data_IF_562909627029
#
_entry.id   IF_562909627029
#
_cell.length_a   1.000
_cell.length_b   1.000
_cell.length_c   1.000
_cell.angle_alpha   90.00
_cell.angle_beta   90.00
_cell.angle_gamma   90.00
#
_symmetry.space_group_name_H-M   'P 1'
#
loop_
_entity.id
_entity.type
_entity.pdbx_description
1 polymer ?
#
# COMPACT_ATOMS: atom_id res chain seq x y z
N UNK A 1 13.44 -24.03 -19.99
CA UNK A 1 12.37 -24.18 -18.99
C UNK A 1 12.91 -23.41 -18.10
N UNK A 2 11.48 -22.66 -17.46
CA UNK A 2 11.91 -21.27 -16.17
C UNK A 2 12.55 -21.77 -15.07
N UNK A 3 13.20 -21.68 -14.20
CA UNK A 3 13.63 -22.52 -13.04
C UNK A 3 12.93 -21.40 -12.34
N UNK A 4 12.39 -20.25 -11.93
CA UNK A 4 11.56 -19.45 -11.38
C UNK A 4 10.39 -18.92 -11.81
N UNK A 5 9.42 -18.43 -11.57
CA UNK A 5 8.03 -18.24 -11.38
C UNK A 5 7.64 -16.98 -10.82
N UNK A 6 6.84 -16.16 -11.03
CA UNK A 6 6.40 -15.07 -10.55
C UNK A 6 4.83 -15.37 -10.24
N UNK A 7 4.25 -15.26 -9.31
CA UNK A 7 2.73 -15.46 -9.66
C UNK A 7 2.62 -13.81 -8.97
N UNK A 8 2.02 -13.22 -10.27
CA UNK A 8 1.00 -12.23 -10.62
C UNK A 8 0.06 -12.07 -10.48
N UNK A 9 -0.76 -11.28 -9.47
CA UNK A 9 -2.54 -10.91 -8.96
C UNK A 9 -2.65 -9.51 -10.28
N UNK A 10 -3.62 -9.54 -10.22
CA UNK A 10 -4.24 -8.13 -10.04
C UNK A 10 -3.80 -6.88 -9.10
N UNK A 11 -4.00 -7.64 -7.59
CA UNK A 11 -3.36 -7.24 -6.55
C UNK A 11 -2.17 -6.71 -6.15
N UNK A 12 -1.31 -7.86 -6.59
CA UNK A 12 0.05 -7.60 -6.90
C UNK A 12 0.96 -7.43 -7.68
N UNK A 13 0.61 -7.06 -8.88
CA UNK A 13 1.05 -6.10 -9.89
C UNK A 13 2.13 -5.57 -9.93
N UNK A 14 1.56 -3.98 -8.71
CA UNK A 14 2.52 -2.80 -8.86
C UNK A 14 3.44 -3.18 -8.55
N UNK A 15 3.50 -4.26 -7.22
CA UNK A 15 5.41 -4.75 -6.42
C UNK A 15 5.67 -5.79 -7.82
N UNK A 16 5.22 -6.46 -8.35
CA UNK A 16 6.32 -7.14 -8.91
C UNK A 16 6.47 -6.17 -10.50
N UNK A 17 5.64 -5.24 -11.10
CA UNK A 17 6.05 -4.35 -11.93
C UNK A 17 7.57 -3.21 -11.65
N UNK A 18 7.46 -2.92 -10.41
CA UNK A 18 8.45 -2.62 -9.66
C UNK A 18 9.52 -3.16 -9.08
N UNK A 19 9.78 -4.25 -8.82
CA UNK A 19 10.28 -5.51 -8.54
C UNK A 19 11.44 -5.58 -9.96
N UNK A 20 10.53 -6.01 -10.90
CA UNK A 20 11.29 -6.26 -12.40
C UNK A 20 12.14 -5.02 -13.13
N UNK A 21 11.42 -4.17 -12.52
CA UNK A 21 12.49 -3.11 -12.78
C UNK A 21 14.05 -3.36 -11.66
N UNK A 22 13.93 -3.17 -10.56
CA UNK A 22 15.30 -3.45 -9.67
C UNK A 22 15.65 -4.66 -10.16
N UNK A 23 15.58 -5.98 -10.72
CA UNK A 23 16.02 -6.74 -11.27
C UNK A 23 17.05 -6.80 -12.71
N UNK A 24 15.87 -6.00 -13.50
CA UNK A 24 16.86 -5.52 -14.28
C UNK A 24 17.75 -4.70 -14.37
N UNK A 25 17.83 -3.59 -13.97
CA UNK A 25 18.31 -2.51 -13.41
C UNK A 25 19.57 -3.59 -12.88
N UNK A 26 19.56 -4.31 -12.41
CA UNK A 26 21.06 -5.08 -11.73
C UNK A 26 21.30 -5.95 -12.31
N UNK A 27 21.11 -6.34 -13.77
CA UNK A 27 21.78 -7.08 -14.46
C UNK A 27 21.15 -8.13 -14.54
N UNK A 28 19.66 -8.89 -13.81
CA UNK A 28 19.10 -9.87 -14.02
C UNK A 28 18.20 -9.78 -15.49
N UNK A 29 18.11 -11.15 -15.66
CA UNK A 29 17.69 -11.64 -17.45
C UNK A 29 16.04 -11.86 -16.63
N UNK A 30 15.20 -10.71 -16.71
CA UNK A 30 14.11 -11.22 -16.29
C UNK A 30 13.41 -11.93 -17.78
N UNK A 31 13.38 -12.40 -18.86
CA UNK A 31 12.87 -13.09 -19.70
C UNK A 31 13.26 -14.57 -19.11
N UNK A 32 14.53 -14.80 -18.09
CA UNK A 32 14.26 -16.12 -17.48
C UNK A 32 13.11 -16.76 -16.79
N UNK A 33 12.50 -15.73 -16.41
CA UNK A 33 11.19 -15.57 -15.03
C UNK A 33 9.94 -15.69 -15.86
N UNK A 34 9.54 -16.89 -15.72
CA UNK A 34 7.86 -17.75 -15.67
C UNK A 34 6.87 -16.08 -15.13
N UNK A 35 6.90 -15.19 -15.38
CA UNK A 35 5.58 -14.08 -15.34
C UNK A 35 4.88 -14.13 -15.61
N UNK A 36 2.81 -15.08 -14.46
CA UNK A 36 1.84 -15.92 -14.94
C UNK A 36 0.66 -15.07 -13.78
N UNK A 37 -0.43 -14.81 -14.46
CA UNK A 37 -1.68 -14.81 -13.41
C UNK A 37 -2.18 -16.12 -13.74
N UNK A 38 -1.82 -17.34 -14.44
CA UNK A 38 -2.72 -18.32 -14.47
C UNK A 38 -1.79 -19.42 -13.91
N UNK A 39 -2.31 -19.81 -12.31
CA UNK A 39 -1.74 -20.87 -11.68
C UNK A 39 -1.20 -22.27 -12.07
N UNK A 40 -2.23 -22.32 -13.19
CA UNK A 40 -1.77 -23.80 -13.49
C UNK A 40 -0.58 -23.86 -14.54
N UNK A 41 -0.17 -22.61 -15.25
CA UNK A 41 0.90 -22.41 -15.98
C UNK A 41 2.17 -22.75 -14.66
N UNK A 42 2.20 -22.39 -13.50
CA UNK A 42 3.26 -23.00 -12.80
C UNK A 42 3.23 -24.21 -12.49
N UNK A 43 2.07 -24.95 -12.25
CA UNK A 43 1.39 -26.18 -11.90
C UNK A 43 2.69 -27.13 -13.53
N UNK A 44 2.65 -26.79 -14.88
CA UNK A 44 3.14 -27.34 -16.14
C UNK A 44 4.37 -26.81 -15.81
N UNK A 45 4.54 -25.90 -15.70
CA UNK A 45 6.12 -25.14 -15.78
C UNK A 45 7.04 -25.97 -14.77
N UNK A 46 6.46 -26.28 -13.35
CA UNK A 46 7.05 -27.19 -12.30
C UNK A 46 8.81 -26.24 -12.24
N UNK A 47 8.60 -24.91 -11.56
CA UNK A 47 9.80 -24.18 -11.45
C UNK A 47 10.55 -24.69 -10.14
N UNK A 48 11.66 -24.06 -9.81
CA UNK A 48 12.24 -24.53 -8.61
C UNK A 48 11.81 -23.12 -7.89
N UNK A 49 11.80 -22.18 -7.87
CA UNK A 49 11.54 -21.19 -7.09
C UNK A 49 9.77 -20.76 -7.40
N UNK A 50 8.98 -20.59 -6.47
CA UNK A 50 7.56 -19.56 -6.67
C UNK A 50 7.87 -18.44 -5.86
N UNK A 51 8.00 -17.53 -5.94
CA UNK A 51 7.49 -16.16 -6.35
C UNK A 51 6.59 -15.15 -5.80
N UNK A 52 6.05 -14.97 -4.56
CA UNK A 52 4.69 -14.53 -3.80
C UNK A 52 4.94 -12.99 -3.03
N UNK A 53 3.85 -12.41 -3.73
CA UNK A 53 3.80 -11.49 -3.23
C UNK A 53 2.15 -10.46 -2.25
N UNK A 54 2.19 -10.26 -1.31
CA UNK A 54 0.69 -10.12 -0.63
C UNK A 54 0.27 -9.50 0.67
N UNK A 55 -0.78 -9.15 0.07
CA UNK A 55 -1.34 -8.32 1.15
C UNK A 55 -2.27 -9.24 2.49
N UNK A 56 -2.46 -9.18 3.57
CA UNK A 56 -3.29 -10.07 4.78
C UNK A 56 -4.11 -10.88 3.67
N UNK A 57 -5.35 -10.27 3.31
CA UNK A 57 -6.65 -10.91 3.06
C UNK A 57 -6.30 -11.67 1.73
N UNK A 58 -5.66 -11.97 1.20
CA UNK A 58 -5.33 -13.02 0.44
C UNK A 58 -4.39 -14.31 0.65
N UNK A 59 -4.07 -14.39 1.98
CA UNK A 59 -3.39 -15.31 3.11
C UNK A 59 -3.84 -16.50 2.50
N UNK A 60 -5.49 -16.67 2.66
CA UNK A 60 -6.38 -18.08 2.88
C UNK A 60 -5.92 -18.55 1.02
N UNK A 61 -5.84 -17.80 -0.23
CA UNK A 61 -5.85 -18.47 -1.44
C UNK A 61 -4.36 -18.42 -1.66
N UNK A 62 -3.30 -17.53 -1.22
CA UNK A 62 -1.80 -18.25 -1.53
C UNK A 62 -1.79 -19.23 -0.65
N UNK A 63 -2.44 -19.44 0.63
CA UNK A 63 -1.92 -20.82 1.50
C UNK A 63 -2.44 -21.70 0.86
N UNK A 64 -3.49 -22.04 0.10
CA UNK A 64 -3.99 -23.32 -0.84
C UNK A 64 -3.27 -23.43 -2.20
N UNK A 65 -2.66 -22.22 -2.34
CA UNK A 65 -1.70 -22.64 -3.51
C UNK A 65 -0.44 -23.38 -3.12
N UNK A 66 0.16 -22.23 -2.02
CA UNK A 66 1.21 -22.90 -1.86
C UNK A 66 1.10 -24.37 -1.29
N UNK A 67 0.28 -25.06 -0.42
CA UNK A 67 -0.25 -26.45 -0.15
C UNK A 67 -0.09 -27.05 -1.35
N UNK A 68 -0.82 -26.67 -2.59
CA UNK A 68 -0.85 -27.55 -3.89
C UNK A 68 0.67 -27.66 -5.03
N UNK A 69 1.34 -26.64 -4.52
CA UNK A 69 2.40 -26.57 -4.61
C UNK A 69 3.41 -27.79 -4.46
N UNK A 70 3.37 -27.32 -2.80
CA UNK A 70 4.18 -28.40 -2.18
C UNK A 70 3.61 -30.22 -2.39
N UNK A 71 2.34 -30.10 -2.43
CA UNK A 71 2.35 -32.06 -2.81
C UNK A 71 2.27 -31.95 -4.16
N UNK A 72 2.42 -31.13 -4.91
CA UNK A 72 2.80 -31.50 -6.95
C UNK A 72 4.14 -31.65 -6.86
N UNK A 73 5.16 -30.56 -6.58
CA UNK A 73 6.75 -30.78 -6.89
C UNK A 73 7.62 -30.19 -5.71
N UNK A 74 6.93 -29.59 -4.87
CA UNK A 74 7.49 -28.77 -3.68
C UNK A 74 8.60 -28.13 -3.98
N UNK A 75 8.37 -26.79 -4.66
CA UNK A 75 9.54 -26.12 -5.01
C UNK A 75 9.95 -25.11 -3.94
N UNK A 76 10.45 -24.75 -3.85
CA UNK A 76 11.06 -23.36 -2.78
C UNK A 76 10.02 -22.07 -2.74
N UNK A 77 9.59 -21.75 -1.94
CA UNK A 77 8.43 -20.42 -1.91
C UNK A 77 8.97 -19.77 -1.23
N UNK A 78 8.45 -18.33 -2.33
CA UNK A 78 9.31 -17.26 -1.34
C UNK A 78 8.26 -15.99 -1.27
N UNK A 79 8.22 -15.25 -0.11
CA UNK A 79 7.09 -14.45 0.02
C UNK A 79 7.12 -13.16 0.77
N UNK A 80 7.00 -12.00 -0.37
CA UNK A 80 7.25 -10.75 0.20
C UNK A 80 5.71 -9.85 0.32
N UNK A 81 6.34 -8.40 0.51
CA UNK A 81 4.54 -7.75 0.36
C UNK A 81 4.36 -7.18 1.92
N UNK A 82 2.96 -6.77 2.16
CA UNK A 82 2.61 -6.47 3.39
C UNK A 82 2.68 -7.24 4.42
N UNK A 83 2.14 -8.52 4.77
CA UNK A 83 1.91 -9.80 5.07
C UNK A 83 2.96 -9.94 5.68
N UNK A 84 4.14 -10.65 4.80
CA UNK A 84 4.81 -11.43 4.86
C UNK A 84 6.18 -10.53 5.98
N UNK A 85 6.15 -9.26 5.67
CA UNK A 85 6.94 -8.44 6.49
C UNK A 85 6.52 -8.00 7.88
N UNK A 86 4.97 -8.30 8.38
CA UNK A 86 4.42 -8.00 9.37
C UNK A 86 4.13 -9.39 9.83
N UNK A 87 3.93 -10.20 9.47
CA UNK A 87 3.93 -11.46 10.41
C UNK A 87 4.98 -12.73 9.43
N UNK A 88 6.10 -12.83 9.68
CA UNK A 88 7.34 -13.68 8.96
C UNK A 88 6.93 -14.72 9.69
N UNK A 89 6.99 -15.02 10.76
CA UNK A 89 6.86 -16.78 11.40
C UNK A 89 5.49 -17.21 11.07
N UNK A 90 4.50 -16.36 10.80
CA UNK A 90 2.94 -17.16 10.53
C UNK A 90 3.17 -17.36 8.75
N UNK A 91 3.74 -16.40 8.07
CA UNK A 91 3.97 -16.59 6.74
C UNK A 91 4.89 -18.07 6.55
N UNK A 92 6.49 -18.22 7.47
CA UNK A 92 6.84 -19.56 7.51
C UNK A 92 6.02 -20.64 7.89
N UNK A 93 5.42 -20.36 9.56
CA UNK A 93 5.08 -21.85 9.90
C UNK A 93 3.93 -22.12 9.22
N UNK A 94 2.96 -21.44 9.09
CA UNK A 94 1.39 -21.55 8.89
C UNK A 94 0.98 -21.83 7.59
N UNK A 95 1.78 -20.90 6.48
CA UNK A 95 1.61 -20.51 5.21
C UNK A 95 2.45 -21.80 4.65
N UNK A 96 3.60 -22.55 5.23
CA UNK A 96 4.39 -23.11 4.54
C UNK A 96 5.10 -23.06 3.15
N UNK A 97 5.87 -21.09 3.83
CA UNK A 97 6.65 -20.49 2.95
C UNK A 97 7.82 -20.83 3.38
N UNK A 98 9.18 -20.79 2.58
CA UNK A 98 10.55 -21.31 3.17
C UNK A 98 11.22 -19.88 3.55
N UNK A 99 10.94 -18.61 2.47
CA UNK A 99 11.76 -17.14 3.17
C UNK A 99 10.66 -16.04 2.90
N UNK A 100 10.32 -15.55 3.87
CA UNK A 100 9.99 -13.82 3.77
C UNK A 100 11.03 -12.91 3.30
N UNK A 101 10.32 -12.16 2.30
CA UNK A 101 11.15 -10.77 2.16
C UNK A 101 10.88 -9.79 2.96
N UNK A 102 11.51 -9.39 3.61
CA UNK A 102 10.97 -8.01 4.63
C UNK A 102 11.33 -6.92 4.70
N UNK A 103 10.60 -5.90 4.07
CA UNK A 103 11.02 -4.28 4.03
C UNK A 103 10.44 -4.36 2.66
N UNK A 104 11.62 -3.91 1.65
CA UNK A 104 11.46 -3.33 0.13
C UNK A 104 12.47 -3.99 0.09
N UNK A 105 11.69 -4.94 -1.45
CA UNK A 105 12.41 -5.84 -1.70
C UNK A 105 13.27 -5.94 -3.28
N UNK A 106 13.62 -4.56 -3.50
CA UNK A 106 14.27 -4.29 -4.63
C UNK A 106 15.65 -4.66 -5.20
N UNK A 107 16.57 -4.26 -3.87
CA UNK A 107 17.95 -4.86 -3.69
C UNK A 107 17.87 -6.43 -2.73
N UNK A 108 16.92 -6.79 -2.28
CA UNK A 108 16.82 -7.97 -1.34
C UNK A 108 16.52 -9.15 -2.55
N UNK A 109 15.79 -9.35 -3.45
CA UNK A 109 15.14 -10.10 -4.58
C UNK A 109 16.32 -10.53 -5.04
N UNK A 110 16.91 -9.47 -6.15
CA UNK A 110 18.65 -9.47 -6.84
C UNK A 110 19.46 -10.85 -5.98
N UNK A 111 19.57 -9.66 -5.39
CA UNK A 111 20.80 -11.15 -3.78
C UNK A 111 20.18 -12.22 -3.57
N UNK A 112 18.86 -12.41 -3.16
CA UNK A 112 18.03 -13.51 -3.11
C UNK A 112 18.27 -14.73 -4.33
N UNK A 113 17.84 -14.40 -5.38
CA UNK A 113 17.74 -15.32 -6.80
C UNK A 113 19.40 -15.30 -7.22
N UNK A 114 20.29 -14.32 -7.17
CA UNK A 114 21.11 -14.84 -7.49
C UNK A 114 22.44 -15.66 -6.19
N UNK A 115 21.75 -15.71 -5.24
CA UNK A 115 22.60 -16.34 -4.26
C UNK A 115 21.93 -17.85 -4.16
N UNK A 116 20.45 -18.00 -4.64
CA UNK A 116 19.98 -19.52 -4.85
C UNK A 116 20.54 -20.15 -6.17
N UNK A 117 20.35 -19.28 -7.40
CA UNK A 117 21.11 -19.63 -8.22
C UNK A 117 22.67 -20.79 -8.32
N UNK A 118 23.19 -20.03 -7.79
CA UNK A 118 24.88 -20.20 -6.99
C UNK A 118 24.25 -21.40 -6.30
N UNK A 119 24.00 -21.75 -5.04
CA UNK A 119 23.29 -22.25 -4.19
C UNK A 119 22.48 -23.77 -4.60
N UNK A 120 22.17 -23.92 -6.07
CA UNK A 120 21.23 -24.51 -6.64
C UNK A 120 20.00 -24.71 -5.50
N UNK A 121 19.27 -23.61 -5.45
CA UNK A 121 18.07 -23.27 -4.78
C UNK A 121 17.44 -23.63 -3.73
N UNK A 122 19.35 -23.71 -3.25
CA UNK A 122 19.15 -24.41 -1.25
C UNK A 122 19.39 -23.18 -0.49
N UNK A 123 18.28 -23.54 1.04
CA UNK A 123 18.74 -22.32 1.79
C UNK A 123 20.03 -22.32 2.56
N UNK A 124 20.98 -22.14 2.67
CA UNK A 124 22.50 -22.09 2.78
C UNK A 124 22.78 -20.53 4.28
N UNK A 125 23.82 -20.68 4.86
CA UNK A 125 24.59 -19.61 5.71
C UNK A 125 24.76 -18.56 4.70
N UNK A 126 25.11 -18.43 3.27
CA UNK A 126 25.45 -17.50 2.33
C UNK A 126 24.29 -16.32 2.57
N UNK A 127 22.76 -16.60 2.83
CA UNK A 127 21.58 -16.01 2.88
C UNK A 127 21.69 -14.91 4.62
N UNK A 128 22.44 -15.48 5.07
CA UNK A 128 22.79 -14.59 6.45
C UNK A 128 23.26 -13.05 6.01
N UNK A 129 24.07 -13.10 4.91
CA UNK A 129 24.49 -11.97 4.00
C UNK A 129 23.72 -10.76 3.81
N UNK A 130 22.43 -10.96 3.39
CA UNK A 130 21.20 -10.55 2.36
C UNK A 130 20.92 -9.79 3.84
N UNK A 131 20.59 -8.30 4.09
CA UNK A 131 19.81 -8.16 4.74
C UNK A 131 17.87 -7.86 4.00
N UNK A 132 17.11 -8.15 4.99
CA UNK A 132 15.70 -7.96 4.55
C UNK A 132 14.76 -9.60 4.39
N UNK A 133 15.56 -10.78 5.38
CA UNK A 133 15.17 -12.23 5.00
C UNK A 133 14.95 -12.47 6.48
N UNK A 134 13.68 -13.30 6.31
CA UNK A 134 13.20 -14.07 7.25
C UNK A 134 13.35 -15.79 6.90
N UNK A 135 13.94 -16.58 7.44
CA UNK A 135 13.91 -17.89 7.32
C UNK A 135 13.97 -18.86 8.19
N UNK A 136 14.06 -20.25 7.89
CA UNK A 136 14.64 -21.33 9.33
C UNK A 136 16.32 -21.76 8.47
N UNK A 137 16.86 -21.90 9.11
CA UNK A 137 18.49 -22.20 9.06
C UNK A 137 18.63 -23.14 10.68
N UNK A 138 18.87 -24.51 9.73
CA UNK A 138 19.14 -25.60 10.81
C UNK A 138 18.27 -25.63 12.15
N UNK A 139 16.65 -24.90 11.59
CA UNK A 139 15.68 -25.29 12.84
C UNK A 139 15.61 -24.07 13.45
N UNK A 140 16.71 -22.96 13.51
CA UNK A 140 16.44 -21.56 13.81
C UNK A 140 16.31 -20.62 13.30
N UNK A 141 15.07 -20.15 13.94
CA UNK A 141 14.91 -18.71 13.54
C UNK A 141 15.55 -17.56 12.74
N UNK A 142 15.79 -17.50 11.62
CA UNK A 142 16.91 -16.38 11.11
C UNK A 142 16.04 -14.50 10.93
N UNK A 143 16.15 -13.75 11.05
CA UNK A 143 16.22 -12.50 10.82
C UNK A 143 17.00 -11.63 10.15
N UNK A 144 17.29 -11.20 9.22
CA UNK A 144 18.57 -10.34 8.83
C UNK A 144 17.88 -8.74 9.00
N UNK A 145 17.35 -8.41 9.59
CA UNK A 145 16.78 -6.99 9.82
C UNK A 145 15.86 -6.33 8.46
N UNK A 146 15.32 -5.55 8.68
CA UNK A 146 14.47 -4.82 7.46
C UNK A 146 15.65 -4.53 6.27
N UNK A 147 15.20 -4.50 5.04
CA UNK A 147 15.49 -3.76 3.77
C UNK A 147 14.96 -2.69 3.47
N UNK A 148 15.41 -1.64 3.14
CA UNK A 148 15.14 -0.67 2.79
C UNK A 148 16.09 0.67 1.46
N UNK A 149 15.20 1.37 0.79
CA UNK A 149 15.70 1.84 -0.79
C UNK A 149 15.99 3.20 -0.29
N UNK A 150 17.06 3.17 0.15
CA UNK A 150 17.44 4.75 0.35
C UNK A 150 17.77 6.08 -1.10
N UNK A 151 17.98 5.07 -1.82
CA UNK A 151 17.99 5.09 -3.28
C UNK A 151 17.59 4.98 -4.23
N UNK A 152 16.59 5.95 -4.75
CA UNK A 152 15.10 5.23 -5.50
C UNK A 152 16.16 5.64 -7.14
N UNK A 153 17.35 5.81 -7.07
CA UNK A 153 18.18 6.12 -8.68
C UNK A 153 18.50 4.74 -9.13
N UNK A 154 18.65 3.75 -8.38
CA UNK A 154 18.91 2.79 -7.90
C UNK A 154 18.23 1.91 -9.12
N UNK A 155 16.55 2.12 -8.48
CA UNK A 155 15.52 0.91 -9.28
C UNK A 155 14.42 2.08 -9.92
N UNK A 156 14.96 1.53 -11.40
CA UNK A 156 13.50 1.86 -12.19
C UNK A 156 11.82 1.34 -11.35
N UNK A 157 10.95 2.37 -11.76
CA UNK A 157 9.64 1.51 -11.14
C UNK A 157 8.96 1.00 -11.95
N UNK A 158 10.01 0.17 -13.49
CA UNK A 158 9.36 -0.62 -14.31
C UNK A 158 10.43 -1.32 -14.67
N UNK A 159 10.82 -2.48 -15.60
CA UNK A 159 11.07 -3.17 -16.28
C UNK A 159 11.44 -2.37 -17.70
N UNK A 160 12.48 -1.61 -18.37
CA UNK A 160 11.98 -1.12 -19.58
C UNK A 160 11.94 -1.81 -21.21
N UNK A 161 12.65 -2.84 -20.91
CA UNK A 161 12.47 -4.27 -21.49
C UNK A 161 10.51 -5.09 -21.76
N UNK A 162 10.31 -4.56 -20.58
CA UNK A 162 9.07 -5.24 -20.32
C UNK A 162 7.98 -3.84 -20.81
N UNK A 163 6.37 -4.74 -21.06
CA UNK A 163 5.43 -3.95 -21.50
C UNK A 163 4.29 -3.95 -20.38
N UNK A 164 4.98 -4.06 -19.17
CA UNK A 164 4.43 -3.97 -17.57
C UNK A 164 4.07 -2.77 -17.35
N UNK A 165 3.68 -2.00 -17.46
CA UNK A 165 3.41 -0.34 -16.92
C UNK A 165 2.64 -0.58 -15.22
N UNK A 166 3.00 -0.28 -14.83
CA UNK A 166 1.96 0.16 -13.06
C UNK A 166 2.57 2.04 -12.61
N UNK A 167 1.75 2.85 -12.42
CA UNK A 167 1.79 3.81 -11.55
C UNK A 167 2.90 4.09 -10.89
N UNK A 168 3.80 4.93 -11.31
CA UNK A 168 4.82 5.40 -10.49
C UNK A 168 4.89 5.85 -9.29
N UNK A 169 5.31 5.02 -8.37
CA UNK A 169 5.98 5.27 -7.27
C UNK A 169 6.64 6.65 -6.80
N UNK A 170 6.75 7.46 -6.55
CA UNK A 170 7.42 8.39 -6.34
C UNK A 170 7.80 9.09 -4.80
N UNK A 171 6.86 8.45 -4.01
CA UNK A 171 7.36 8.76 -2.60
C UNK A 171 7.28 7.35 -2.10
N UNK A 172 8.05 7.33 -0.78
CA UNK A 172 7.84 6.23 0.21
C UNK A 172 8.05 6.60 1.80
N UNK A 173 7.07 5.65 2.72
CA UNK A 173 7.31 6.12 4.30
C UNK A 173 6.14 7.46 4.22
N UNK A 174 6.08 7.58 5.53
CA UNK A 174 4.51 8.22 6.22
C UNK A 174 5.44 9.00 7.38
N UNK A 175 5.20 9.91 7.80
CA UNK A 175 6.07 10.57 9.31
C UNK A 175 4.83 10.61 10.09
N UNK A 176 3.50 10.10 9.36
CA UNK A 176 2.40 10.54 10.93
C UNK A 176 1.47 9.02 11.94
N UNK A 177 2.36 7.89 11.08
CA UNK A 177 2.19 6.59 11.79
C UNK A 177 0.13 6.44 12.62
N UNK A 178 -0.30 6.76 11.29
CA UNK A 178 -1.77 6.52 12.20
C UNK A 178 -1.85 4.93 12.26
N UNK A 179 -2.35 4.16 13.30
CA UNK A 179 -2.53 3.25 14.10
C UNK A 179 -3.09 2.17 13.34
N UNK A 180 -3.83 2.72 11.83
CA UNK A 180 -5.02 1.50 11.60
C UNK A 180 -3.75 1.33 9.91
N UNK A 181 -2.82 2.15 9.97
CA UNK A 181 -1.88 1.70 8.76
C UNK A 181 -0.38 1.03 8.54
N UNK A 182 -0.61 0.26 7.88
CA UNK A 182 1.01 -0.24 7.86
C UNK A 182 2.04 0.49 6.98
N UNK A 183 1.65 1.20 6.06
CA UNK A 183 3.04 2.29 5.04
C UNK A 183 3.97 2.24 6.20
N UNK A 184 3.41 3.63 7.62
CA UNK A 184 4.83 4.14 8.12
C UNK A 184 5.52 2.58 8.55
N UNK A 185 4.80 1.75 9.39
CA UNK A 185 5.82 0.63 9.68
C UNK A 185 6.46 -0.51 8.55
N UNK A 186 5.82 -0.53 7.68
CA UNK A 186 6.59 -1.01 6.58
C UNK A 186 7.83 -0.68 5.85
N UNK A 187 7.44 0.98 5.34
CA UNK A 187 8.37 1.97 4.86
C UNK A 187 8.73 2.43 5.44
N UNK A 188 8.93 2.91 6.73
CA UNK A 188 9.20 3.91 7.55
C UNK A 188 8.76 5.33 7.38
N UNK A 189 9.12 5.77 8.61
CA UNK A 189 8.60 7.01 9.05
C UNK A 189 8.78 8.31 8.63
N UNK A 190 9.70 8.54 7.72
CA UNK A 190 10.31 9.73 6.79
C UNK A 190 9.72 9.05 5.21
N UNK A 191 9.43 10.06 4.88
CA UNK A 191 9.08 10.73 3.09
C UNK A 191 10.46 10.36 2.70
N UNK A 192 10.47 9.77 1.71
CA UNK A 192 11.47 9.42 1.02
C UNK A 192 11.18 10.06 -1.02
N UNK A 193 11.83 10.59 -1.62
CA UNK A 193 11.22 10.84 -2.86
C UNK A 193 12.14 10.78 -4.01
N UNK A 194 11.03 9.88 -5.42
CA UNK A 194 11.90 9.49 -6.77
C UNK A 194 12.79 10.93 -7.07
N UNK A 195 13.94 10.99 -7.43
CA UNK A 195 14.32 12.49 -8.29
C UNK A 195 12.69 12.72 -9.43
N UNK A 196 13.22 13.91 -9.65
CA UNK A 196 12.14 14.00 -10.96
C UNK A 196 12.58 14.13 -11.90
N UNK A 197 13.50 14.01 -12.31
CA UNK A 197 14.28 13.33 -13.82
C UNK A 197 13.91 12.29 -14.16
N UNK A 198 14.16 10.93 -12.79
CA UNK A 198 13.40 9.81 -13.44
C UNK A 198 11.42 9.55 -13.31
N UNK A 199 11.30 10.31 -12.78
CA UNK A 199 9.37 10.86 -12.67
C UNK A 199 9.32 10.87 -14.39
N UNK A 200 10.19 12.14 -14.66
CA UNK A 200 9.35 12.40 -16.04
C UNK A 200 9.68 11.63 -17.10
N UNK A 201 11.28 11.03 -17.19
CA UNK A 201 11.75 9.15 -18.02
C UNK A 201 10.71 8.71 -17.84
N UNK A 202 10.16 7.67 -16.76
CA UNK A 202 9.31 7.32 -16.67
C UNK A 202 7.89 7.46 -17.45
N UNK A 203 7.57 8.32 -16.91
CA UNK A 203 5.96 9.16 -17.31
C UNK A 203 5.80 9.07 -18.42
N UNK A 204 6.82 8.89 -19.97
CA UNK A 204 7.07 9.08 -21.01
C UNK A 204 6.04 7.87 -21.41
N UNK A 205 6.57 6.68 -20.67
CA UNK A 205 5.31 5.42 -21.14
C UNK A 205 4.34 5.49 -20.96
N UNK A 206 3.74 6.54 -20.52
CA UNK A 206 1.87 6.86 -19.52
C UNK A 206 1.45 7.29 -20.78
N UNK A 207 0.27 6.90 -20.87
CA UNK A 207 -0.92 7.75 -21.73
C UNK A 207 -1.78 9.04 -20.53
N UNK A 208 -1.74 8.16 -19.14
CA UNK A 208 -2.71 8.57 -18.24
C UNK A 208 -1.62 8.97 -16.99
N UNK A 209 -0.70 9.54 -16.70
CA UNK A 209 0.44 9.53 -16.07
C UNK A 209 -0.22 9.99 -14.21
N UNK A 210 -0.13 8.82 -13.39
CA UNK A 210 -0.11 8.27 -12.24
C UNK A 210 0.74 8.50 -11.42
N UNK A 211 0.60 8.38 -10.26
CA UNK A 211 1.49 8.65 -9.20
C UNK A 211 0.85 7.41 -7.77
N UNK A 212 1.66 6.83 -7.30
CA UNK A 212 1.62 6.06 -5.92
C UNK A 212 2.49 7.35 -4.70
N UNK A 213 1.90 8.01 -3.87
CA UNK A 213 2.43 8.48 -2.87
C UNK A 213 1.76 8.61 -1.37
N UNK A 214 1.98 8.38 -0.26
CA UNK A 214 1.40 8.72 0.88
C UNK A 214 0.47 9.66 1.23
N UNK A 215 1.05 10.66 0.54
CA UNK A 215 0.54 12.08 0.65
C UNK A 215 1.26 12.98 -0.61
N UNK A 216 0.45 13.03 -1.67
CA UNK A 216 0.90 13.74 -2.85
C UNK A 216 1.34 15.41 -2.62
N UNK A 217 0.59 16.00 -2.03
CA UNK A 217 1.22 17.30 -1.94
C UNK A 217 2.72 17.60 -0.70
N UNK A 218 2.86 16.26 -0.41
CA UNK A 218 4.08 16.47 0.58
C UNK A 218 5.14 16.24 -0.23
N UNK A 219 5.60 16.11 -1.84
CA UNK A 219 6.40 15.79 -2.50
C UNK A 219 7.39 16.70 -2.55
N UNK A 220 8.43 16.29 -2.09
CA UNK A 220 10.03 16.83 -2.18
C UNK A 220 9.96 17.52 -0.09
N UNK A 221 9.19 17.04 0.40
CA UNK A 221 9.63 17.03 2.31
C UNK A 221 9.63 15.89 2.70
N UNK A 222 10.12 16.08 4.40
CA UNK A 222 10.21 14.72 5.05
C UNK A 222 8.99 14.29 5.25
N UNK A 223 7.71 15.10 4.66
CA UNK A 223 6.41 14.23 4.34
C UNK A 223 5.24 14.83 5.37
N UNK A 224 5.34 15.32 6.33
CA UNK A 224 4.43 16.47 7.69
C UNK A 224 4.37 17.81 7.45
N UNK A 225 5.02 18.83 6.61
CA UNK A 225 5.25 19.92 6.01
C UNK A 225 5.26 19.95 4.02
N UNK A 226 4.33 21.18 4.20
CA UNK A 226 4.71 21.85 2.29
C UNK A 226 5.73 22.02 2.10
N UNK A 227 5.71 21.72 0.71
CA UNK A 227 7.17 22.39 0.32
C UNK A 227 6.80 22.56 -1.42
N UNK A 228 5.98 23.88 -1.40
CA UNK A 228 5.20 24.11 -3.12
C UNK A 228 6.36 24.40 -3.98
N UNK A 229 7.30 25.22 -3.43
CA UNK A 229 8.59 24.69 -4.35
C UNK A 229 9.35 23.52 -5.10
N UNK A 230 8.93 22.88 -4.39
CA UNK A 230 8.91 21.16 -4.99
C UNK A 230 8.17 20.69 -5.68
N UNK A 231 6.74 20.85 -5.20
CA UNK A 231 5.77 20.50 -6.00
C UNK A 231 5.61 20.76 -7.39
N UNK A 232 5.86 22.37 -7.23
CA UNK A 232 5.62 22.68 -7.98
C UNK A 232 6.67 22.41 -9.41
N UNK A 233 7.77 22.66 -8.94
CA UNK A 233 8.98 21.50 -9.80
C UNK A 233 8.57 20.98 -10.38
N UNK A 234 8.13 19.62 -9.41
CA UNK A 234 7.30 18.29 -10.07
C UNK A 234 6.48 18.39 -11.03
N UNK A 235 5.73 19.00 -10.71
CA UNK A 235 4.21 19.03 -11.81
C UNK A 235 4.80 20.30 -12.85
N UNK A 236 5.12 20.95 -12.84
CA UNK A 236 5.90 21.94 -13.90
C UNK A 236 6.85 20.94 -15.01
N UNK A 237 7.77 20.03 -14.52
CA UNK A 237 8.69 19.38 -15.24
C UNK A 237 7.91 18.34 -16.18
N UNK A 238 6.65 17.78 -15.74
CA UNK A 238 5.96 17.14 -16.66
C UNK A 238 4.89 17.68 -17.56
N UNK A 239 4.85 18.87 -17.87
CA UNK A 239 4.27 19.83 -18.62
C UNK A 239 4.87 19.64 -20.37
N UNK A 240 6.05 19.09 -20.52
CA UNK A 240 6.07 18.93 -22.02
C UNK A 240 5.43 18.04 -22.14
N UNK A 241 5.35 16.49 -21.52
CA UNK A 241 4.30 15.35 -21.86
C UNK A 241 3.14 15.42 -21.83
N UNK A 242 2.61 16.09 -20.65
CA UNK A 242 0.94 16.81 -20.88
C UNK A 242 1.34 17.65 -22.22
N UNK A 243 1.70 18.50 -22.95
CA UNK A 243 1.92 19.13 -24.27
C UNK A 243 1.78 18.27 -25.51
N UNK A 244 2.94 17.00 -25.03
CA UNK A 244 2.51 15.79 -26.24
C UNK A 244 1.30 15.04 -26.40
N UNK A 245 0.10 15.51 -25.21
CA UNK A 245 -1.07 14.67 -25.30
C UNK A 245 -1.24 13.53 -24.56
N UNK A 246 -0.41 13.68 -23.24
CA UNK A 246 -0.82 12.66 -21.86
C UNK A 246 -1.55 13.39 -20.85
N UNK A 247 -1.88 12.81 -19.94
CA UNK A 247 -2.57 13.39 -19.25
C UNK A 247 -2.03 13.14 -17.79
N UNK A 248 -1.99 14.38 -16.68
CA UNK A 248 -1.94 14.28 -15.54
C UNK A 248 -2.88 14.58 -14.80
N UNK A 249 -3.10 13.41 -13.89
CA UNK A 249 -3.79 13.01 -12.66
C UNK A 249 -3.03 12.99 -11.05
N UNK A 250 -2.80 13.54 -10.49
CA UNK A 250 -2.27 13.81 -9.42
C UNK A 250 -3.17 13.79 -7.89
N UNK A 251 -2.56 13.21 -6.63
CA UNK A 251 -3.52 13.03 -5.58
C UNK A 251 -4.85 12.38 -5.99
N UNK A 252 -4.54 11.55 -6.39
CA UNK A 252 -6.23 10.81 -7.33
C UNK A 252 -5.76 9.06 -7.12
N UNK A 253 -6.82 8.20 -6.91
CA UNK A 253 -6.22 6.78 -6.19
C UNK A 253 -5.50 6.70 -7.49
N UNK A 254 -4.86 6.01 -6.70
CA UNK A 254 -4.36 5.00 -5.55
C UNK A 254 -3.73 5.95 -4.57
N UNK A 255 -3.34 7.12 -4.95
CA UNK A 255 -2.66 8.11 -4.26
C UNK A 255 -4.19 9.33 -3.48
N UNK A 256 -3.98 9.66 -2.12
CA UNK A 256 -4.54 10.45 -1.98
C UNK A 256 -3.75 11.65 -1.01
N UNK A 257 -4.84 12.75 -0.76
CA UNK A 257 -4.19 14.30 -0.15
C UNK A 257 -4.71 14.34 1.47
N UNK A 258 -3.65 14.60 2.19
CA UNK A 258 -4.28 15.07 3.40
C UNK A 258 -5.19 15.73 3.33
N UNK A 259 -6.45 16.01 4.56
CA UNK A 259 -7.12 17.10 4.16
C UNK A 259 -6.05 18.40 4.91
N UNK A 260 -5.72 18.43 5.69
CA UNK A 260 -4.61 19.80 6.47
C UNK A 260 -3.88 20.13 5.18
N UNK A 261 -3.08 19.12 4.22
CA UNK A 261 -2.46 20.06 2.88
C UNK A 261 -3.17 20.38 1.66
N UNK A 262 -4.69 20.22 2.10
CA UNK A 262 -5.16 21.20 0.97
C UNK A 262 -5.62 22.38 0.87
N UNK A 263 -4.85 23.43 0.37
CA UNK A 263 -4.77 24.69 0.48
C UNK A 263 -4.96 25.52 -0.77
N UNK A 264 -5.09 26.63 -0.58
CA UNK A 264 -5.85 27.15 -1.89
C UNK A 264 -4.00 27.20 -2.74
N UNK A 265 -3.48 27.33 -2.88
CA UNK A 265 -2.25 27.45 -3.36
C UNK A 265 -1.47 26.12 -3.85
N UNK A 266 -2.45 24.90 -2.71
CA UNK A 266 -1.82 23.68 -3.43
C UNK A 266 -2.59 23.23 -4.67
N UNK A 267 -4.17 24.10 -4.58
CA UNK A 267 -5.01 24.02 -5.67
C UNK A 267 -5.02 24.31 -7.08
N UNK A 268 -4.62 25.67 -6.46
CA UNK A 268 -3.97 26.38 -7.93
C UNK A 268 -2.91 26.03 -8.57
N UNK A 269 -1.73 25.30 -7.83
CA UNK A 269 -0.93 24.32 -8.59
C UNK A 269 -1.23 23.17 -9.00
N UNK A 270 -2.19 22.64 -8.69
CA UNK A 270 -3.22 21.43 -9.51
C UNK A 270 -4.25 21.75 -10.55
N UNK A 271 -4.10 22.87 -10.51
CA UNK A 271 -5.27 23.43 -11.57
C UNK A 271 -4.22 23.84 -13.05
N UNK A 272 -3.45 24.68 -12.75
CA UNK A 272 -2.61 24.85 -13.74
C UNK A 272 -1.74 23.96 -14.21
N UNK A 273 -0.93 23.16 -13.80
CA UNK A 273 -0.56 21.64 -14.25
C UNK A 273 -0.73 20.40 -14.36
N UNK A 274 -2.22 19.76 -13.14
CA UNK A 274 -2.47 18.77 -13.58
C UNK A 274 -3.96 18.77 -14.47
N UNK A 275 -4.44 17.47 -14.83
CA UNK A 275 -5.53 17.43 -15.35
C UNK A 275 -7.23 16.82 -14.72
N UNK A 276 -7.00 17.00 -13.44
CA UNK A 276 -7.87 16.68 -12.32
C UNK A 276 -8.69 17.02 -11.91
N UNK A 277 -9.99 16.38 -12.26
CA UNK A 277 -11.48 16.90 -11.83
C UNK A 277 -11.95 16.23 -10.50
N UNK A 278 -11.35 16.00 -10.10
CA UNK A 278 -11.34 14.77 -8.81
C UNK A 278 -10.15 14.94 -7.76
N UNK A 279 -10.42 14.97 -6.63
CA UNK A 279 -9.10 14.83 -5.68
C UNK A 279 -10.07 14.09 -4.76
N UNK A 280 -9.38 13.62 -3.91
CA UNK A 280 -9.11 12.12 -2.89
C UNK A 280 -8.74 12.59 -1.54
N UNK A 281 -9.34 12.75 -0.73
CA UNK A 281 -9.09 13.22 0.55
C UNK A 281 -8.98 11.93 1.90
N UNK A 282 -8.81 11.68 2.82
CA UNK A 282 -8.96 10.66 4.30
C UNK A 282 -8.69 11.07 4.97
N UNK A 283 -10.56 11.56 5.19
CA UNK A 283 -11.28 12.27 6.58
C UNK A 283 -10.92 11.27 7.70
N UNK A 284 -11.59 10.02 7.72
CA UNK A 284 -11.19 8.75 8.17
C UNK A 284 -12.40 8.81 9.14
N UNK A 285 -12.76 9.93 9.63
CA UNK A 285 -13.70 9.88 10.47
C UNK A 285 -14.24 11.43 11.20
N UNK A 286 -15.75 11.91 11.17
CA UNK A 286 -16.15 12.87 11.20
C UNK A 286 -16.03 13.13 13.22
N UNK A 287 -15.13 12.57 13.60
CA UNK A 287 -14.71 12.87 15.02
C UNK A 287 -13.85 13.04 15.54
N UNK A 288 -13.61 14.36 15.92
CA UNK A 288 -12.06 14.99 16.48
C UNK A 288 -11.75 13.48 17.52
N UNK A 289 -12.35 13.20 18.79
CA UNK A 289 -11.65 11.83 19.98
C UNK A 289 -11.18 10.95 19.15
N UNK A 290 -12.20 10.51 17.94
CA UNK A 290 -11.84 9.08 17.03
C UNK A 290 -10.97 9.50 16.28
N UNK A 291 -10.38 10.71 15.57
CA UNK A 291 -9.27 10.83 14.84
C UNK A 291 -7.64 11.27 15.66
N UNK A 292 -8.04 11.48 17.04
CA UNK A 292 -7.12 11.36 17.71
C UNK A 292 -6.79 10.08 18.37
N UNK A 293 -7.66 9.03 18.82
CA UNK A 293 -7.79 7.91 18.90
C UNK A 293 -7.07 6.93 18.45
N UNK A 294 -7.15 7.54 16.87
CA UNK A 294 -6.00 6.77 16.07
C UNK A 294 -4.81 7.21 14.96
N UNK A 295 -4.35 8.30 15.85
CA UNK A 295 -3.10 9.32 15.60
C UNK A 295 -3.33 9.78 14.60
N UNK A 296 -4.28 10.28 13.87
CA UNK A 296 -4.60 11.82 12.55
C UNK A 296 -4.42 12.76 13.53
N UNK A 297 -3.89 13.47 13.15
CA UNK A 297 -3.16 15.02 13.17
C UNK A 297 -4.24 15.97 13.12
N UNK A 298 -4.94 15.52 11.70
CA UNK A 298 -6.00 17.13 11.20
C UNK A 298 -7.33 16.46 12.30
N UNK A 299 -7.87 17.45 11.82
CA UNK A 299 -9.46 17.60 12.83
C UNK A 299 -10.67 17.57 11.41
N UNK A 300 -11.63 17.31 12.16
CA UNK A 300 -12.85 17.66 11.10
C UNK A 300 -12.93 19.28 10.63
N UNK A 301 -12.64 20.05 11.31
CA UNK A 301 -12.28 21.45 10.61
C UNK A 301 -11.21 21.82 9.17
N UNK A 302 -10.49 20.69 9.44
CA UNK A 302 -9.29 21.02 8.16
C UNK A 302 -10.24 19.91 7.23
N UNK A 303 -11.34 18.99 7.40
CA UNK A 303 -11.82 17.99 6.05
C UNK A 303 -12.59 19.27 5.50
N UNK A 304 -13.28 20.01 6.55
CA UNK A 304 -14.24 20.87 5.95
C UNK A 304 -13.47 22.16 5.17
N UNK A 305 -12.47 22.46 5.93
CA UNK A 305 -12.48 23.54 4.49
C UNK A 305 -11.61 22.95 3.93
N UNK A 306 -10.78 21.84 3.64
CA UNK A 306 -10.49 20.86 2.26
C UNK A 306 -11.67 20.85 1.20
N UNK A 307 -12.51 20.48 1.67
CA UNK A 307 -13.68 20.25 0.83
C UNK A 307 -14.28 21.77 0.53
N UNK A 308 -14.02 22.57 1.11
CA UNK A 308 -14.64 23.94 0.65
C UNK A 308 -13.84 24.46 -0.34
N UNK A 309 -12.19 24.15 -0.05
CA UNK A 309 -11.66 24.99 -1.13
C UNK A 309 -11.53 24.29 -2.46
N UNK A 310 -11.78 22.71 -2.67
CA UNK A 310 -11.71 21.79 -3.47
C UNK A 310 -12.98 22.37 -4.40
N UNK A 311 -14.39 22.93 -3.78
CA UNK A 311 -15.38 22.96 -4.28
C UNK A 311 -15.36 24.40 -5.00
N UNK A 312 -15.11 25.21 -4.53
CA UNK A 312 -14.89 26.70 -4.78
C UNK A 312 -13.84 26.82 -6.21
N UNK A 313 -12.68 25.37 -5.88
CA UNK A 313 -11.62 25.79 -7.30
C UNK A 313 -12.29 24.92 -8.19
N UNK A 314 -13.48 24.44 -8.47
CA UNK A 314 -14.02 23.70 -9.32
C UNK A 314 -13.59 22.02 -9.48
N UNK A 315 -13.14 21.49 -8.00
CA UNK A 315 -12.73 20.25 -8.31
C UNK A 315 -13.43 19.32 -7.10
N UNK A 316 -13.98 18.39 -7.97
CA UNK A 316 -15.13 17.62 -6.91
C UNK A 316 -14.26 16.53 -5.75
N UNK A 317 -14.94 16.67 -4.28
CA UNK A 317 -14.20 16.11 -3.63
C UNK A 317 -14.52 14.63 -3.17
N UNK A 318 -13.44 13.95 -3.26
CA UNK A 318 -13.74 12.52 -2.73
C UNK A 318 -13.25 12.15 -1.45
N UNK A 319 -14.08 11.86 -0.87
CA UNK A 319 -13.28 11.96 0.76
C UNK A 319 -13.47 10.41 1.35
N UNK A 320 -13.06 9.78 1.98
CA UNK A 320 -12.44 8.76 2.46
C UNK A 320 -12.79 8.82 3.82
N UNK A 321 -13.79 7.32 4.57
CA UNK A 321 -13.96 7.59 5.91
C UNK A 321 -13.72 5.71 6.34
N UNK A 322 -13.52 5.49 7.36
CA UNK A 322 -13.33 4.48 7.73
C UNK A 322 -14.71 3.92 8.84
N UNK A 323 -15.32 3.21 8.51
CA UNK A 323 -16.37 2.84 10.06
C UNK A 323 -16.13 1.38 10.63
N UNK A 324 -16.89 1.44 12.05
CA UNK A 324 -16.24 0.31 13.02
C UNK A 324 -15.46 0.51 13.63
N UNK A 325 -14.42 1.62 13.63
CA UNK A 325 -13.41 1.91 14.12
C UNK A 325 -12.78 1.41 15.79
N UNK A 326 -12.00 1.06 16.28
CA UNK A 326 -12.19 0.39 17.33
C UNK A 326 -12.31 1.60 18.18
N UNK A 327 -13.15 0.87 19.95
CA UNK A 327 -14.01 2.22 20.44
C UNK A 327 -15.09 2.99 19.79
N UNK A 328 -15.22 2.91 18.80
CA UNK A 328 -16.35 3.78 17.89
C UNK A 328 -17.80 3.99 18.63
N UNK A 329 -18.04 4.83 19.47
CA UNK A 329 -19.67 4.97 19.90
C UNK A 329 -20.51 5.02 18.51
N UNK A 330 -21.79 4.73 19.26
CA UNK A 330 -23.01 5.43 18.17
C UNK A 330 -22.88 6.94 18.11
N UNK A 331 -22.41 7.65 19.15
CA UNK A 331 -22.45 9.04 18.73
C UNK A 331 -21.63 9.47 18.14
N UNK A 332 -20.03 8.86 18.20
CA UNK A 332 -18.93 8.97 17.11
C UNK A 332 -19.50 8.88 15.24
N UNK A 333 -19.88 7.72 15.42
CA UNK A 333 -21.14 7.19 13.88
C UNK A 333 -21.55 8.23 13.62
N UNK A 334 -22.68 8.92 14.29
CA UNK A 334 -23.53 9.99 13.92
C UNK A 334 -22.42 10.95 14.02
N UNK A 335 -21.67 11.42 14.61
CA UNK A 335 -21.14 12.91 13.95
C UNK A 335 -20.38 12.41 12.76
N UNK A 336 -20.17 11.57 12.72
CA UNK A 336 -19.45 10.93 11.05
C UNK A 336 -20.28 10.70 9.89
N UNK A 337 -21.63 10.03 10.47
CA UNK A 337 -22.79 10.47 9.23
C UNK A 337 -22.91 12.03 9.03
N UNK A 338 -23.08 13.12 10.10
CA UNK A 338 -23.22 14.47 9.88
C UNK A 338 -22.52 15.10 9.19
N UNK A 339 -21.41 14.52 8.72
CA UNK A 339 -20.16 15.13 8.46
C UNK A 339 -20.35 14.56 7.06
N UNK A 340 -20.57 12.97 6.90
CA UNK A 340 -20.93 13.01 5.33
C UNK A 340 -21.97 13.25 4.49
N UNK A 341 -22.76 13.68 5.47
CA UNK A 341 -24.80 14.16 4.73
C UNK A 341 -24.10 15.80 4.10
N UNK A 342 -22.89 16.33 5.09
CA UNK A 342 -22.67 17.95 4.93
C UNK A 342 -21.64 17.84 3.51
N UNK A 343 -20.62 16.73 3.23
CA UNK A 343 -19.92 16.80 2.21
C UNK A 343 -20.68 16.21 0.97
N UNK A 344 -21.69 15.29 1.12
CA UNK A 344 -22.94 15.60 -0.19
C UNK A 344 -23.25 16.83 -0.35
N UNK A 345 -23.97 17.71 0.63
CA UNK A 345 -24.67 18.69 0.04
C UNK A 345 -24.01 19.92 -0.63
N UNK A 346 -22.00 19.67 -0.37
CA UNK A 346 -21.64 20.39 -0.93
C UNK A 346 -20.66 20.12 -2.24
N UNK A 347 -21.69 18.96 -2.70
CA UNK A 347 -21.34 18.05 -3.89
C UNK A 347 -19.85 17.40 -3.98
N UNK A 348 -19.73 17.12 -2.78
CA UNK A 348 -18.44 15.46 -2.60
C UNK A 348 -18.94 14.48 -2.55
N UNK A 349 -18.20 13.24 -2.60
CA UNK A 349 -18.42 11.99 -2.82
C UNK A 349 -17.66 11.13 -1.56
N UNK A 350 -18.34 10.20 -1.24
CA UNK A 350 -17.80 9.83 0.41
C UNK A 350 -17.54 8.24 -0.42
N UNK A 351 -16.86 7.44 0.26
CA UNK A 351 -15.99 6.41 -0.23
C UNK A 351 -15.88 5.64 1.49
N UNK A 352 -16.56 4.91 1.85
CA UNK A 352 -16.34 4.39 3.00
C UNK A 352 -16.10 2.57 2.91
N UNK A 353 -15.26 2.34 4.19
CA UNK A 353 -14.66 1.21 4.23
C UNK A 353 -14.26 0.72 5.60
N UNK A 354 -14.41 -0.63 6.04
CA UNK A 354 -15.11 -1.12 7.50
C UNK A 354 -13.37 -1.22 8.06
N UNK A 355 -13.40 -0.83 9.10
CA UNK A 355 -12.16 -1.20 10.25
C UNK A 355 -11.20 -2.61 9.63
N UNK A 356 -10.37 -3.17 9.38
CA UNK A 356 -9.39 -4.35 9.35
C UNK A 356 -8.67 -3.92 9.71
N UNK A 357 -8.34 -5.16 11.12
CA UNK A 357 -6.85 -5.36 12.05
C UNK A 357 -5.98 -5.57 10.86
N UNK A 358 -5.36 -5.00 10.66
CA UNK A 358 -3.51 -4.89 9.71
C UNK A 358 -2.90 -5.45 10.67
N UNK A 359 -2.21 -6.81 10.55
CA UNK A 359 -1.01 -7.24 11.00
C UNK A 359 0.23 -5.84 10.84
N UNK A 360 1.07 -5.50 11.74
CA UNK A 360 2.05 -5.02 12.35
C UNK A 360 1.84 -3.38 12.68
N UNK A 361 0.63 -3.02 12.44
CA UNK A 361 -0.21 -1.98 13.33
C UNK A 361 -0.66 -1.82 14.33
N UNK A 362 -0.50 -0.73 15.18
CA UNK A 362 -0.90 -0.92 16.89
C UNK A 362 -2.25 -1.16 16.98
N UNK A 363 -3.05 -0.84 15.41
CA UNK A 363 -4.50 -1.06 16.03
C UNK A 363 -4.86 -2.71 15.56
N UNK A 364 -3.73 -3.37 15.00
CA UNK A 364 -3.93 -5.01 14.94
C UNK A 364 -4.57 -5.70 15.78
N UNK A 365 -4.17 -5.63 16.95
CA UNK A 365 -4.87 -6.49 17.95
C UNK A 365 -6.64 -5.72 18.55
N UNK A 366 -6.80 -4.66 17.90
CA UNK A 366 -8.08 -3.90 18.53
C UNK A 366 -9.41 -4.58 17.43
N UNK A 367 -10.61 -4.68 18.37
CA UNK A 367 -11.68 -4.87 17.72
C UNK A 367 -12.28 -3.97 17.23
N UNK A 368 -12.78 -4.24 16.01
CA UNK A 368 -13.96 -3.10 15.45
C UNK A 368 -15.16 -3.38 16.30
N UNK A 369 -15.62 -1.78 16.39
CA UNK A 369 -17.05 -1.55 16.88
C UNK A 369 -17.94 -1.83 15.63
N UNK A 370 -18.89 -2.60 16.45
CA UNK A 370 -20.49 -2.93 15.24
C UNK A 370 -21.38 -1.08 15.17
N UNK A 371 -21.47 -1.62 13.49
CA UNK A 371 -21.87 -0.35 12.90
C UNK A 371 -23.39 -0.51 13.68
N UNK A 372 -24.20 0.39 13.83
CA UNK A 372 -25.40 1.24 14.65
C UNK A 372 -26.04 1.10 13.33
N UNK A 373 -27.58 0.86 13.91
CA UNK A 373 -28.57 0.59 12.83
C UNK A 373 -28.94 1.89 11.93
N UNK A 374 -28.48 3.02 12.55
CA UNK A 374 -28.99 4.22 11.61
C UNK A 374 -27.41 4.48 10.98
N UNK A 375 -26.23 3.76 11.24
CA UNK A 375 -25.16 3.85 10.11
C UNK A 375 -25.34 2.74 8.92
N UNK A 376 -25.96 2.07 8.95
CA UNK A 376 -26.02 0.75 8.07
C UNK A 376 -27.21 0.46 7.31
N UNK A 377 -27.90 1.74 7.67
CA UNK A 377 -29.25 1.78 7.04
C UNK A 377 -28.89 3.53 5.70
N UNK A 378 -28.32 4.58 6.92
CA UNK A 378 -27.73 5.40 5.93
C UNK A 378 -26.77 5.20 4.93
N UNK A 379 -25.25 4.34 5.30
CA UNK A 379 -25.00 3.76 4.06
C UNK A 379 -25.54 3.27 3.20
N UNK A 380 -26.57 2.26 3.55
CA UNK A 380 -27.33 1.70 1.91
C UNK A 380 -28.19 2.57 1.69
N UNK A 381 -28.66 3.50 2.04
CA UNK A 381 -29.57 4.31 1.25
C UNK A 381 -28.48 5.30 0.44
N UNK A 382 -27.37 5.79 0.97
CA UNK A 382 -27.32 7.33 0.28
C UNK A 382 -26.04 5.96 -0.90
N UNK A 383 -25.41 4.72 -0.78
CA UNK A 383 -24.96 3.94 -1.48
C UNK A 383 -26.12 3.72 -2.59
N UNK A 384 -27.06 3.35 -2.64
CA UNK A 384 -28.18 2.95 -3.80
C UNK A 384 -28.34 4.29 -4.33
N UNK A 385 -28.37 5.41 -3.76
CA UNK A 385 -28.45 7.17 -4.99
C UNK A 385 -26.94 7.21 -5.14
N UNK A 386 -26.04 6.71 -5.35
CA UNK A 386 -24.84 6.66 -5.60
C UNK A 386 -24.08 7.80 -5.02
N UNK A 387 -24.25 8.52 -3.97
CA UNK A 387 -23.72 9.34 -2.92
C UNK A 387 -22.44 8.30 -2.20
N UNK A 388 -22.40 7.07 -1.86
CA UNK A 388 -21.34 6.65 -1.20
C UNK A 388 -21.11 5.65 -2.17
N UNK A 389 -19.95 5.11 -2.08
CA UNK A 389 -19.29 3.87 -2.57
C UNK A 389 -18.00 3.71 -1.76
N UNK A 390 -17.32 2.08 -1.52
CA UNK A 390 -16.49 1.74 -1.06
C UNK A 390 -17.00 -0.03 -1.07
N UNK A 391 -16.32 -0.63 -0.20
CA UNK A 391 -16.34 -1.75 0.18
C UNK A 391 -16.76 -2.41 1.41
N UNK A 392 -17.47 -1.19 2.18
CA UNK A 392 -17.64 -2.00 3.62
C UNK A 392 -18.01 -3.14 4.23
N UNK A 393 -19.06 -3.50 3.08
CA UNK A 393 -19.81 -4.59 3.33
C UNK A 393 -19.26 -5.98 3.41
N UNK A 394 -18.31 -6.11 2.08
CA UNK A 394 -17.61 -6.99 1.96
C UNK A 394 -16.33 -7.29 3.22
N UNK A 395 -15.96 -5.90 3.57
CA UNK A 395 -15.15 -5.72 4.45
C UNK A 395 -15.27 -5.78 6.03
N UNK A 396 -16.33 -6.12 6.37
CA UNK A 396 -17.20 -6.41 7.81
C UNK A 396 -16.73 -8.14 7.72
N UNK A 397 -17.15 -9.11 6.86
CA UNK A 397 -16.53 -10.33 7.00
C UNK A 397 -15.11 -10.69 6.94
N UNK A 398 -14.61 -9.34 6.29
CA UNK A 398 -13.03 -10.07 5.96
C UNK A 398 -12.44 -9.37 7.40
N UNK A 399 -12.87 -8.36 7.77
CA UNK A 399 -12.57 -7.96 9.46
C UNK A 399 -12.59 -9.01 10.64
N UNK A 400 -13.63 -9.75 10.50
CA UNK A 400 -13.97 -10.69 11.27
C UNK A 400 -12.80 -11.92 10.63
N UNK A 401 -12.71 -12.39 9.49
CA UNK A 401 -11.91 -13.44 9.24
C UNK A 401 -10.02 -12.94 10.02
N UNK A 402 -9.62 -11.81 9.91
CA UNK A 402 -8.58 -10.88 9.66
C UNK A 402 -8.27 -10.96 11.61
N UNK A 403 -9.75 -10.56 12.47
CA UNK A 403 -9.41 -10.71 13.74
C UNK A 403 -9.03 -11.96 14.50
N UNK A 404 -10.03 -13.11 13.91
CA UNK A 404 -9.31 -14.58 14.02
C UNK A 404 -8.15 -15.34 13.73
N UNK A 405 -7.70 -14.70 12.49
CA UNK A 405 -6.04 -14.70 12.32
C UNK A 405 -4.99 -13.94 13.90
N UNK A 406 -5.54 -13.07 13.83
CA UNK A 406 -4.78 -11.79 14.75
C UNK A 406 -4.98 -12.49 15.86
N UNK A 407 -5.95 -13.02 16.34
CA UNK A 407 -6.30 -13.57 17.73
C UNK A 407 -4.92 -15.22 17.96
N UNK A 408 -5.25 -15.67 17.02
CA UNK A 408 -4.46 -17.05 16.97
C UNK A 408 -3.06 -16.79 16.89
N UNK A 409 -2.69 -15.60 16.11
CA UNK A 409 -1.02 -15.90 15.20
C UNK A 409 -0.40 -15.02 15.26
N UNK A 410 -1.00 -13.50 15.75
CA UNK A 410 -0.71 -11.96 16.40
C UNK A 410 0.87 -12.47 16.66
N UNK A 411 1.90 -11.63 15.80
CA UNK A 411 3.09 -11.42 16.06
C UNK A 411 3.40 -10.20 16.60
N UNK A 412 4.21 -9.67 17.45
CA UNK A 412 4.47 -8.86 18.32
C UNK A 412 5.61 -7.95 16.89
N UNK A 413 5.19 -7.00 16.35
CA UNK A 413 5.94 -6.09 15.45
C UNK A 413 7.15 -6.11 15.80
N UNK A 414 7.87 -6.43 14.44
CA UNK A 414 9.46 -6.37 14.46
C UNK A 414 9.63 -5.12 13.78
N UNK A 415 9.09 -3.74 13.53
CA UNK A 415 9.94 -2.26 13.29
C UNK A 415 9.55 -1.67 14.05
N UNK A 416 8.46 -1.68 15.47
CA UNK A 416 8.42 -0.45 16.65
C UNK A 416 8.41 -1.71 18.01
N UNK A 417 9.08 -0.77 18.93
CA UNK A 417 9.33 -1.48 20.24
C UNK A 417 9.26 -0.65 21.16
N UNK A 418 7.92 0.66 21.13
CA UNK A 418 7.60 1.14 21.59
C UNK A 418 6.59 0.57 22.62
N UNK A 419 6.15 0.90 23.64
CA UNK A 419 5.30 0.36 24.71
C UNK A 419 3.79 1.09 23.83
N UNK A 420 2.97 0.16 23.34
CA UNK A 420 1.97 0.38 22.68
C UNK A 420 1.16 -0.07 24.01
N UNK A 421 1.25 0.94 24.95
CA UNK A 421 0.31 1.46 25.95
C UNK A 421 -0.88 1.46 25.73
N UNK A 422 -1.86 0.56 25.80
CA UNK A 422 -3.60 0.82 26.27
C UNK A 422 -3.98 1.05 24.87
N UNK A 423 -3.94 0.63 23.59
CA UNK A 423 -3.48 0.97 22.40
C UNK A 423 -5.27 0.72 21.75
N UNK A 424 -6.01 0.06 22.28
CA UNK A 424 -7.76 -0.14 22.29
C UNK A 424 -7.67 -0.08 24.06
#
# INVERSE_FOLDING_TARGET
>A
MHEIAIRMTKRNHNAFVHLLGALESQGFDIGELLITKDFNEILKAKPKVVLYSFFTEEIWEVGDEGKILREKFNPLLVAGGYHPTAMPKHTLNVLGFDIAVIGEGEEVIYQLLTTLKRTKFKITKELLSIRGLAFYLNGEFVFTGFAKVDDFTKFPPFAESSLLIAPIEISRGCPFGCYYCQTPYVKGFRMRHRPIDQIVRYSRRMKDMRYITPNAFAYGSPGAILKLDKLEALLKALQPLRKEGRRLFYGTFPSEVRPEFVKPETLELLIKYADNRRLAIGAQSGDDAMLKAMHRLHTVRHVMEAVEYMVEYGIEPIVDFIVGLPNESEESQRKSIELMKWIMRKGGKVRAHYFMPLPGTPWARCKPSPLSEEMKKFLGRMAAKGYIEGSWGIQIQLSKKLQRLIEEFCEEPMSYIGKVKEVC
#
